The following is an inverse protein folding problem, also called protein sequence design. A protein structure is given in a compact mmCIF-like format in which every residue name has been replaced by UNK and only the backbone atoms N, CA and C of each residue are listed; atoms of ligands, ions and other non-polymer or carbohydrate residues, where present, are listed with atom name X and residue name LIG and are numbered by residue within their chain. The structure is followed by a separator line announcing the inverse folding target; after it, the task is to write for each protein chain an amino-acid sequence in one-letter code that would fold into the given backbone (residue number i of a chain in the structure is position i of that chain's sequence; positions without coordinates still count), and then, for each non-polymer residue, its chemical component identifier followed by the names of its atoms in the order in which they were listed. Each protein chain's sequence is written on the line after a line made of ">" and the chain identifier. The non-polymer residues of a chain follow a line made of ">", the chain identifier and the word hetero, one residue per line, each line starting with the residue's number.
data_IF_202645509088
#
_entry.id   IF_202645509088
#
_cell.length_a   1.000
_cell.length_b   1.000
_cell.length_c   1.000
_cell.angle_alpha   90.00
_cell.angle_beta   90.00
_cell.angle_gamma   90.00
#
_symmetry.space_group_name_H-M   'P 1'
#
loop_
_entity.id
_entity.type
_entity.pdbx_description
1 polymer ?
#
# COMPACT_ATOMS: atom_id res chain seq x y z
N UNK A 1 28.37 32.99 -9.46
CA UNK A 1 28.72 31.69 -8.29
C UNK A 1 27.42 31.33 -8.40
N UNK A 2 27.46 29.99 -9.10
CA UNK A 2 26.33 29.31 -9.16
C UNK A 2 26.67 28.17 -8.18
N UNK A 3 25.78 28.22 -7.21
CA UNK A 3 25.43 26.55 -6.29
C UNK A 3 24.39 26.51 -6.99
N UNK A 4 25.34 25.02 -7.61
CA UNK A 4 24.26 23.41 -7.63
C UNK A 4 24.23 22.74 -6.97
N UNK A 5 22.77 22.68 -6.01
CA UNK A 5 21.90 22.05 -5.26
C UNK A 5 22.14 20.36 -6.27
N UNK A 6 22.89 19.94 -5.86
CA UNK A 6 22.60 18.46 -6.52
C UNK A 6 21.59 17.32 -5.57
N UNK A 7 20.43 17.19 -5.87
CA UNK A 7 19.60 16.67 -5.24
C UNK A 7 19.61 15.07 -5.22
N UNK A 8 20.28 14.75 -4.02
CA UNK A 8 20.32 13.39 -3.96
C UNK A 8 18.71 12.60 -4.17
N UNK A 9 18.90 11.71 -5.10
CA UNK A 9 17.65 10.60 -5.93
C UNK A 9 17.44 9.85 -4.86
N UNK A 10 16.46 9.57 -3.90
CA UNK A 10 16.50 8.47 -3.06
C UNK A 10 15.81 7.35 -3.83
N UNK A 11 16.17 5.79 -3.86
CA UNK A 11 16.06 4.64 -4.08
C UNK A 11 14.91 4.62 -3.78
N UNK A 12 13.57 3.63 -4.95
CA UNK A 12 12.57 3.15 -4.67
C UNK A 12 12.42 2.12 -4.28
N UNK A 13 11.81 2.13 -2.92
CA UNK A 13 11.94 0.86 -2.36
C UNK A 13 10.73 -0.20 -3.20
N UNK A 14 11.94 -0.91 -3.74
CA UNK A 14 11.07 -2.15 -4.68
C UNK A 14 11.38 -3.33 -3.74
N UNK A 15 10.57 -3.94 -3.47
CA UNK A 15 10.44 -5.32 -2.83
C UNK A 15 11.10 -6.77 -3.82
N UNK A 16 12.06 -6.97 -4.28
CA UNK A 16 12.94 -8.22 -4.81
C UNK A 16 11.70 -8.98 -4.62
N UNK A 17 11.43 -9.29 -5.95
CA UNK A 17 10.36 -10.62 -5.93
C UNK A 17 11.52 -11.84 -6.68
N UNK A 18 11.63 -12.25 -5.57
CA UNK A 18 12.45 -13.67 -6.21
C UNK A 18 12.26 -14.40 -6.72
N UNK A 19 12.68 -14.42 -8.15
CA UNK A 19 12.53 -15.60 -9.16
C UNK A 19 12.99 -16.88 -8.73
N UNK A 20 12.08 -17.46 -8.33
CA UNK A 20 12.00 -19.26 -8.74
C UNK A 20 12.76 -19.38 -9.50
N UNK A 21 14.07 -20.52 -9.74
CA UNK A 21 14.75 -20.89 -10.86
C UNK A 21 14.75 -22.63 -10.31
N UNK A 22 13.56 -23.75 -10.80
CA UNK A 22 13.95 -24.61 -10.66
C UNK A 22 15.30 -25.18 -11.57
N UNK A 23 16.06 -26.08 -10.72
CA UNK A 23 17.21 -27.01 -10.96
C UNK A 23 17.02 -28.14 -10.46
N UNK A 24 17.14 -29.08 -10.98
CA UNK A 24 16.69 -30.90 -10.80
C UNK A 24 17.48 -31.42 -10.16
N UNK A 25 17.13 -32.04 -9.34
CA UNK A 25 17.50 -33.16 -8.37
C UNK A 25 18.88 -33.91 -9.39
N UNK A 26 19.82 -34.93 -8.63
CA UNK A 26 19.00 -36.50 -8.95
C UNK A 26 18.84 -37.09 -6.89
N UNK A 27 18.76 -38.05 -6.78
CA UNK A 27 18.31 -39.09 -6.32
C UNK A 27 19.67 -39.81 -5.78
N UNK A 28 19.49 -40.12 -4.60
CA UNK A 28 20.22 -41.20 -4.11
C UNK A 28 19.70 -41.67 -2.49
N UNK A 29 19.80 -43.14 -2.99
CA UNK A 29 19.09 -43.97 -1.03
C UNK A 29 20.41 -43.99 -0.82
N UNK A 30 20.02 -44.47 0.89
CA UNK A 30 19.91 -45.66 1.65
C UNK A 30 19.27 -45.18 3.04
N UNK A 31 18.18 -45.43 3.66
CA UNK A 31 18.45 -46.75 4.67
C UNK A 31 18.58 -46.54 6.28
N UNK A 32 17.73 -46.58 6.98
CA UNK A 32 17.85 -47.18 8.20
C UNK A 32 18.20 -46.82 9.07
N UNK A 33 17.44 -46.55 10.38
CA UNK A 33 17.19 -47.53 11.55
C UNK A 33 16.69 -46.32 12.52
N UNK A 34 15.69 -47.18 13.01
CA UNK A 34 15.08 -46.87 14.62
C UNK A 34 15.63 -46.31 15.81
N UNK A 35 15.04 -45.15 16.76
CA UNK A 35 14.67 -45.74 18.29
C UNK A 35 13.75 -44.64 18.51
N UNK A 36 12.80 -45.35 19.24
CA UNK A 36 11.85 -44.77 20.12
C UNK A 36 12.68 -43.78 21.11
N UNK A 37 12.14 -42.47 21.91
CA UNK A 37 11.71 -42.72 22.92
C UNK A 37 10.76 -41.53 23.12
N UNK A 38 9.55 -41.83 24.11
CA UNK A 38 8.74 -41.18 24.55
C UNK A 38 8.85 -40.08 25.67
N UNK A 39 8.43 -39.16 25.14
CA UNK A 39 8.45 -38.23 26.77
C UNK A 39 6.96 -37.41 26.75
N UNK A 40 6.31 -37.91 28.11
CA UNK A 40 4.97 -37.83 28.45
C UNK A 40 4.71 -35.99 28.71
N UNK A 41 3.61 -35.93 28.60
CA UNK A 41 2.52 -34.93 28.90
C UNK A 41 2.50 -34.52 30.07
N UNK A 42 2.13 -33.17 30.68
CA UNK A 42 2.22 -32.38 32.22
C UNK A 42 1.21 -31.42 31.67
N UNK A 43 0.00 -31.96 31.38
CA UNK A 43 -1.64 -30.82 31.29
C UNK A 43 -1.26 -30.04 32.70
N UNK A 44 -1.22 -29.07 33.33
CA UNK A 44 -1.83 -28.21 34.53
C UNK A 44 -2.94 -27.31 34.02
N UNK A 45 -4.16 -27.61 34.09
CA UNK A 45 -4.80 -26.49 33.95
C UNK A 45 -5.00 -25.85 35.21
N UNK A 46 -5.29 -24.18 35.14
CA UNK A 46 -5.11 -23.52 36.55
C UNK A 46 -6.43 -22.88 35.89
N UNK A 47 -7.40 -22.94 37.00
CA UNK A 47 -9.12 -22.91 37.32
C UNK A 47 -9.36 -21.01 37.21
N UNK A 48 -10.39 -21.13 36.52
CA UNK A 48 -11.74 -20.03 36.51
C UNK A 48 -11.29 -19.46 38.18
N UNK A 49 -11.44 -17.94 37.99
CA UNK A 49 -12.22 -17.03 38.83
C UNK A 49 -13.11 -16.00 38.01
N UNK A 50 -14.53 -16.17 37.89
CA UNK A 50 -15.31 -15.49 37.61
C UNK A 50 -15.67 -14.06 39.08
N UNK A 51 -15.18 -12.58 38.95
CA UNK A 51 -16.13 -12.29 39.20
C UNK A 51 -15.90 -10.60 39.09
N UNK A 52 -17.27 -10.23 39.05
CA UNK A 52 -17.56 -8.48 39.33
C UNK A 52 -18.07 -8.07 37.53
N UNK A 53 -19.58 -7.61 37.44
CA UNK A 53 -20.26 -6.58 36.87
C UNK A 53 -20.62 -5.53 37.62
N UNK A 54 -20.53 -4.40 38.41
CA UNK A 54 -21.60 -3.85 38.07
C UNK A 54 -22.09 -2.54 37.10
N UNK A 55 -23.52 -3.21 36.93
CA UNK A 55 -24.27 -2.22 35.81
C UNK A 55 -24.36 -0.55 36.95
N UNK A 56 -25.03 0.14 35.98
CA UNK A 56 -25.47 1.59 35.89
C UNK A 56 -24.55 2.67 35.25
N UNK A 57 -25.39 3.11 34.48
CA UNK A 57 -26.35 4.03 34.77
C UNK A 57 -26.97 4.71 33.34
N UNK A 58 -28.39 4.95 33.07
CA UNK A 58 -29.00 5.34 32.35
C UNK A 58 -28.87 7.15 31.90
N UNK A 59 -28.85 7.02 30.62
CA UNK A 59 -28.75 8.47 29.94
C UNK A 59 -29.86 8.36 28.62
N UNK A 60 -31.40 8.80 29.18
CA UNK A 60 -31.96 9.11 28.21
C UNK A 60 -31.77 10.33 27.71
N UNK A 61 -31.81 10.26 25.69
CA UNK A 61 -32.14 11.58 25.29
C UNK A 61 -33.50 11.07 24.50
N UNK A 62 -33.86 11.88 24.21
CA UNK A 62 -35.44 11.86 23.57
C UNK A 62 -35.37 12.21 21.65
N UNK A 63 -36.85 11.34 21.80
CA UNK A 63 -36.82 11.29 20.72
C UNK A 63 -37.53 12.36 19.88
N UNK A 64 -37.10 13.28 19.05
CA UNK A 64 -38.04 13.84 18.04
C UNK A 64 -38.44 13.07 16.74
N UNK A 65 -39.80 12.87 16.64
CA UNK A 65 -40.77 12.73 15.87
C UNK A 65 -40.78 13.74 14.91
N UNK A 66 -40.35 13.56 13.67
CA UNK A 66 -41.38 14.32 12.71
C UNK A 66 -41.83 13.05 11.81
N UNK A 67 -43.21 13.20 12.25
CA UNK A 67 -44.01 12.98 10.72
C UNK A 67 -43.92 13.13 9.87
N UNK A 68 -43.90 12.95 8.54
CA UNK A 68 -44.67 13.55 7.49
C UNK A 68 -45.11 12.27 6.53
N UNK A 69 -46.33 12.03 6.56
CA UNK A 69 -47.44 11.45 5.62
C UNK A 69 -47.58 11.96 5.12
N UNK A 70 -47.37 11.31 3.51
CA UNK A 70 -47.88 11.65 2.14
C UNK A 70 -48.33 10.88 1.69
N UNK A 71 -49.61 10.30 1.57
CA UNK A 71 -50.62 9.62 1.19
C UNK A 71 -50.80 9.59 -0.43
N UNK A 72 -50.28 8.50 -0.55
CA UNK A 72 -50.63 8.17 -2.27
C UNK A 72 -52.17 7.40 -2.15
N UNK A 73 -52.95 8.39 -2.89
CA UNK A 73 -54.17 7.66 -3.41
C UNK A 73 -53.92 6.76 -4.41
N UNK A 74 -54.29 6.01 -4.70
CA UNK A 74 -54.51 4.74 -5.68
C UNK A 74 -55.65 4.91 -5.88
N UNK A 75 -56.24 5.55 -7.02
CA UNK A 75 -57.41 5.22 -7.90
C UNK A 75 -57.29 4.11 -9.13
N UNK A 76 -57.47 2.80 -9.04
CA UNK A 76 -57.84 1.81 -9.83
C UNK A 76 -58.72 2.22 -10.20
N UNK A 77 -58.96 2.56 -11.86
CA UNK A 77 -60.23 2.93 -12.46
C UNK A 77 -60.70 1.22 -13.60
N UNK A 78 -61.42 0.40 -12.90
CA UNK A 78 -61.80 -0.80 -13.30
C UNK A 78 -62.98 -0.10 -14.21
N UNK A 79 -62.42 -0.29 -15.74
CA UNK A 79 -63.69 -0.15 -16.65
C UNK A 79 -63.86 -1.27 -17.38
N UNK A 80 -65.29 -1.10 -16.80
CA UNK A 80 -66.32 -3.02 -17.08
C UNK A 80 -66.18 -2.82 -18.46
N UNK A 81 -66.26 -4.65 -18.86
CA UNK A 81 -66.64 -5.01 -20.60
C UNK A 81 -67.88 -5.43 -20.67
N UNK A 82 -68.63 -4.41 -21.57
CA UNK A 82 -69.89 -5.19 -22.03
C UNK A 82 -69.97 -6.26 -23.13
N UNK A 83 -69.67 -7.43 -22.47
CA UNK A 83 -70.15 -8.39 -23.34
C UNK A 83 -72.27 -8.30 -23.69
N UNK A 84 -72.93 -8.13 -24.99
CA UNK A 84 -73.39 -8.26 -25.64
C UNK A 84 -73.54 -9.41 -27.18
N UNK A 85 -74.23 -10.18 -26.67
CA UNK A 85 -74.68 -11.74 -27.63
C UNK A 85 -75.77 -11.38 -28.48
N UNK A 86 -75.36 -11.43 -29.73
CA UNK A 86 -76.78 -12.79 -30.60
C UNK A 86 -77.27 -11.49 -31.10
N UNK A 87 -77.82 -12.13 -32.20
CA UNK A 87 -78.63 -12.13 -33.56
C UNK A 87 -78.82 -11.62 -34.58
N UNK A 88 -78.20 -12.53 -35.49
CA UNK A 88 -79.46 -13.69 -36.60
C UNK A 88 -79.51 -12.45 -37.93
N UNK A 89 -79.47 -12.56 -39.14
CA UNK A 89 -79.92 -12.55 -40.51
C UNK A 89 -80.49 -11.52 -40.90
N UNK A 90 -80.20 -11.69 -42.07
CA UNK A 90 -80.84 -11.25 -43.69
C UNK A 90 -81.17 -10.31 -44.58
N UNK A 91 -80.06 -10.42 -46.10
CA UNK A 91 -80.70 -9.85 -46.88
C UNK A 91 -80.36 -8.58 -47.44
N UNK A 92 -79.45 -8.15 -48.01
CA UNK A 92 -79.94 -8.43 -49.64
C UNK A 92 -79.60 -6.77 -49.74
N UNK A 93 -79.48 -6.50 -50.47
CA UNK A 93 -79.08 -5.52 -52.07
C UNK A 93 -78.58 -4.15 -52.05
N UNK A 94 -77.31 -4.05 -52.80
CA UNK A 94 -76.59 -2.38 -53.54
C UNK A 94 -77.05 -1.51 -53.40
N UNK A 95 -76.13 -1.01 -53.28
CA UNK A 95 -75.54 0.50 -53.86
C UNK A 95 -74.17 0.84 -53.83
N UNK A 96 -73.66 0.97 -54.29
CA UNK A 96 -72.64 1.84 -55.04
C UNK A 96 -72.00 2.55 -54.07
N UNK A 97 -70.47 3.03 -53.88
CA UNK A 97 -69.73 3.97 -54.31
C UNK A 97 -69.76 5.10 -53.24
N UNK A 98 -68.79 5.14 -52.56
CA UNK A 98 -68.22 6.18 -52.31
C UNK A 98 -67.08 6.07 -51.26
N UNK A 99 -65.80 5.74 -51.82
CA UNK A 99 -64.66 6.02 -50.62
C UNK A 99 -64.43 6.98 -50.61
N UNK A 100 -64.89 7.30 -49.27
CA UNK A 100 -64.32 8.29 -48.16
C UNK A 100 -62.89 7.92 -47.77
N UNK A 101 -62.09 8.78 -48.36
CA UNK A 101 -60.30 8.55 -47.82
C UNK A 101 -60.50 9.22 -47.08
N UNK A 102 -60.59 8.08 -45.85
CA UNK A 102 -60.05 8.26 -44.31
C UNK A 102 -58.70 8.98 -44.34
N UNK A 103 -58.30 10.55 -44.30
CA UNK A 103 -57.23 10.93 -44.09
C UNK A 103 -56.94 10.13 -42.59
N UNK A 104 -55.84 9.85 -42.47
CA UNK A 104 -54.96 9.40 -41.70
C UNK A 104 -54.84 10.69 -40.59
N UNK A 105 -55.16 11.30 -39.81
CA UNK A 105 -54.42 12.13 -38.89
C UNK A 105 -53.64 11.75 -38.34
N UNK A 106 -52.14 12.19 -38.60
CA UNK A 106 -51.40 11.55 -37.90
C UNK A 106 -51.03 12.05 -36.41
N UNK A 107 -51.48 11.56 -35.83
CA UNK A 107 -51.71 11.81 -34.07
C UNK A 107 -49.99 12.25 -33.88
N UNK A 108 -49.79 13.87 -34.24
CA UNK A 108 -48.32 13.86 -33.54
C UNK A 108 -48.22 14.27 -32.08
N UNK A 109 -47.75 12.97 -31.36
CA UNK A 109 -47.90 12.53 -30.06
C UNK A 109 -46.47 13.85 -29.75
N UNK A 110 -47.21 14.92 -29.39
CA UNK A 110 -46.26 15.83 -28.76
C UNK A 110 -45.73 14.86 -27.83
N UNK A 111 -44.18 14.80 -27.87
CA UNK A 111 -43.76 14.60 -26.35
C UNK A 111 -43.93 15.27 -25.42
N UNK A 112 -44.50 15.09 -24.23
CA UNK A 112 -45.24 16.08 -23.08
C UNK A 112 -43.91 16.46 -22.34
N UNK A 113 -43.78 17.78 -21.89
CA UNK A 113 -42.74 18.34 -21.46
C UNK A 113 -42.15 16.92 -20.16
N UNK A 114 -42.95 16.50 -19.30
CA UNK A 114 -43.06 15.29 -18.40
C UNK A 114 -41.38 14.71 -18.65
N UNK A 115 -41.19 13.67 -19.68
CA UNK A 115 -40.07 13.17 -20.01
C UNK A 115 -38.65 14.34 -20.03
N UNK A 116 -38.67 15.30 -20.56
CA UNK A 116 -37.62 16.58 -20.59
C UNK A 116 -37.39 16.83 -18.69
N UNK A 117 -38.25 16.86 -17.89
CA UNK A 117 -38.41 17.55 -16.64
C UNK A 117 -37.13 16.18 -15.97
N UNK A 118 -37.71 14.44 -16.21
CA UNK A 118 -37.45 13.66 -15.62
C UNK A 118 -35.76 13.19 -16.57
N UNK A 119 -35.84 13.53 -17.47
CA UNK A 119 -34.41 13.27 -18.10
C UNK A 119 -33.25 14.57 -17.48
N UNK A 120 -34.00 15.56 -17.27
CA UNK A 120 -33.33 17.17 -16.63
C UNK A 120 -32.68 16.62 -15.06
N UNK A 121 -33.99 15.93 -14.44
CA UNK A 121 -33.30 15.68 -12.90
C UNK A 121 -32.25 14.75 -12.57
N UNK A 122 -32.66 13.76 -13.43
CA UNK A 122 -31.17 13.00 -13.45
C UNK A 122 -29.81 13.21 -13.51
N UNK A 123 -30.12 14.21 -14.33
CA UNK A 123 -28.60 14.85 -14.88
C UNK A 123 -27.99 15.52 -13.80
N UNK A 124 -28.98 16.55 -13.22
CA UNK A 124 -28.62 17.21 -12.39
C UNK A 124 -28.55 16.38 -10.91
N UNK A 125 -28.84 15.14 -10.99
CA UNK A 125 -28.50 14.53 -9.58
C UNK A 125 -27.04 13.79 -9.89
N UNK A 126 -26.56 13.48 -11.42
CA UNK A 126 -25.50 12.24 -12.02
C UNK A 126 -24.20 13.84 -11.76
N UNK A 127 -24.88 15.19 -11.65
CA UNK A 127 -24.10 16.24 -11.72
C UNK A 127 -23.45 16.59 -10.28
N UNK A 128 -24.53 16.32 -9.58
CA UNK A 128 -24.60 16.83 -8.16
C UNK A 128 -23.39 15.40 -7.39
N UNK A 129 -23.60 14.29 -7.71
CA UNK A 129 -22.63 13.54 -7.30
C UNK A 129 -21.66 13.38 -7.62
N UNK A 130 -21.42 14.01 -8.81
CA UNK A 130 -19.99 13.89 -9.50
C UNK A 130 -18.80 15.11 -8.82
N UNK A 131 -19.80 15.95 -8.65
CA UNK A 131 -19.12 17.21 -8.12
C UNK A 131 -18.33 16.92 -6.45
N UNK A 132 -19.15 16.18 -5.44
CA UNK A 132 -19.01 15.42 -4.72
C UNK A 132 -18.06 14.77 -4.70
N UNK A 133 -17.79 13.46 -5.47
CA UNK A 133 -16.84 12.75 -5.20
C UNK A 133 -15.71 13.41 -5.55
N UNK A 134 -15.92 14.67 -7.10
CA UNK A 134 -14.47 15.67 -7.05
C UNK A 134 -13.98 16.28 -5.83
N UNK A 135 -15.32 16.49 -4.93
CA UNK A 135 -14.68 17.49 -3.66
C UNK A 135 -13.96 16.45 -2.29
N UNK A 136 -14.74 15.62 -2.58
CA UNK A 136 -13.67 14.45 -1.95
C UNK A 136 -12.19 14.15 -2.27
N UNK A 137 -11.85 14.04 -3.44
CA UNK A 137 -10.97 13.75 -4.00
C UNK A 137 -9.79 15.02 -4.11
N UNK A 138 -10.30 16.46 -3.26
CA UNK A 138 -9.51 17.45 -2.87
C UNK A 138 -8.42 17.19 -2.20
N UNK A 139 -8.38 16.00 -0.65
CA UNK A 139 -7.85 15.93 0.23
C UNK A 139 -7.71 14.45 0.40
N UNK A 140 -7.95 13.68 -0.65
CA UNK A 140 -7.51 12.42 -0.69
C UNK A 140 -7.22 11.80 -1.74
N UNK A 141 -6.54 10.84 -2.16
CA UNK A 141 -5.63 10.65 -3.12
C UNK A 141 -6.54 9.83 -4.25
N UNK A 142 -6.86 9.62 -5.59
CA UNK A 142 -7.30 8.72 -6.15
C UNK A 142 -6.99 7.06 -6.26
N UNK A 143 -8.20 6.29 -6.29
CA UNK A 143 -8.37 5.44 -7.09
C UNK A 143 -6.83 4.74 -7.67
N UNK A 144 -6.11 3.68 -7.14
CA UNK A 144 -4.81 3.31 -8.17
C UNK A 144 -3.88 3.90 -7.48
N UNK A 145 -3.82 5.16 -6.73
CA UNK A 145 -2.47 6.12 -6.60
C UNK A 145 -1.36 5.01 -5.87
N UNK A 146 0.14 5.16 -6.34
CA UNK A 146 0.87 4.46 -5.60
C UNK A 146 1.96 5.68 -5.10
N UNK A 147 2.06 5.88 -3.71
CA UNK A 147 3.58 6.20 -3.45
C UNK A 147 4.45 5.40 -3.05
N UNK A 148 5.69 5.79 -3.80
CA UNK A 148 7.34 5.33 -3.58
C UNK A 148 6.48 3.19 -3.53
N UNK A 149 5.79 3.33 -4.53
CA UNK A 149 5.24 1.45 -4.69
C UNK A 149 4.21 1.11 -3.85
N UNK A 150 3.94 1.84 -2.90
CA UNK A 150 2.74 1.30 -1.95
C UNK A 150 1.46 2.42 -2.41
N UNK A 151 0.46 1.38 -2.10
CA UNK A 151 -0.78 1.71 -2.08
C UNK A 151 -1.97 2.48 -1.39
N UNK A 152 -2.04 3.77 -2.17
CA UNK A 152 -2.74 4.75 -0.94
C UNK A 152 -3.48 5.43 -1.36
N UNK A 153 -4.45 4.65 -2.19
CA UNK A 153 -5.87 4.61 -2.71
C UNK A 153 -7.19 5.42 -1.97
N UNK A 154 -7.31 6.73 -2.38
CA UNK A 154 -8.57 7.14 -1.37
C UNK A 154 -8.14 7.50 0.35
N UNK A 155 -6.63 7.11 0.54
CA UNK A 155 -5.62 7.82 1.96
C UNK A 155 -6.11 9.24 1.70
N UNK A 156 -5.56 10.35 2.74
CA UNK A 156 -5.07 11.36 3.04
C UNK A 156 -3.52 11.31 3.23
N UNK A 157 -3.44 12.66 3.20
CA UNK A 157 -1.58 13.03 3.62
C UNK A 157 -1.34 12.85 4.76
N UNK A 158 -1.89 12.70 5.72
CA UNK A 158 -1.81 12.62 7.25
C UNK A 158 -1.81 10.92 7.26
N UNK A 159 -2.45 10.29 6.34
CA UNK A 159 -2.58 8.35 6.40
C UNK A 159 -1.39 7.99 5.66
N UNK A 160 -0.62 8.85 4.93
CA UNK A 160 0.71 8.51 4.29
C UNK A 160 1.67 8.86 5.15
N UNK A 161 1.90 9.68 5.75
CA UNK A 161 2.77 10.33 6.79
C UNK A 161 2.55 9.52 8.10
N UNK A 162 1.96 9.12 8.77
CA UNK A 162 1.51 8.12 9.13
C UNK A 162 2.04 6.78 9.20
N UNK A 163 1.80 6.39 8.17
CA UNK A 163 2.57 5.29 7.19
C UNK A 163 4.01 5.27 7.48
N UNK A 164 4.58 6.49 7.06
CA UNK A 164 6.17 6.61 6.99
C UNK A 164 6.93 7.00 7.89
N UNK A 165 5.57 7.43 8.92
CA UNK A 165 6.49 7.41 10.18
C UNK A 165 6.54 5.91 10.84
N UNK A 166 5.90 5.33 10.83
CA UNK A 166 5.87 3.81 11.42
C UNK A 166 6.50 3.18 11.02
N UNK A 167 6.96 3.18 9.45
CA UNK A 167 8.47 2.65 8.80
C UNK A 167 9.62 2.99 9.29
N UNK A 168 9.63 4.59 9.79
CA UNK A 168 11.13 5.07 10.05
C UNK A 168 11.04 4.32 11.63
N UNK A 169 9.65 4.18 12.40
CA UNK A 169 9.88 3.82 13.96
C UNK A 169 10.89 2.43 13.89
N UNK A 170 9.75 1.83 12.82
CA UNK A 170 10.03 -0.41 12.72
C UNK A 170 11.40 -0.10 11.88
N UNK A 171 12.25 0.61 11.57
CA UNK A 171 13.25 0.39 10.90
C UNK A 171 14.28 -0.11 11.48
N UNK A 172 14.94 -1.38 10.56
CA UNK A 172 16.50 -2.20 11.47
C UNK A 172 17.14 -2.39 10.40
N UNK A 173 18.27 -1.70 10.50
CA UNK A 173 19.60 -2.14 9.35
C UNK A 173 20.91 -3.28 10.13
N UNK A 174 20.45 -4.36 9.58
CA UNK A 174 20.97 -5.62 9.93
C UNK A 174 23.01 -5.12 9.32
N UNK A 175 23.64 -5.12 10.12
CA UNK A 175 25.25 -5.10 9.71
C UNK A 175 25.57 -6.59 9.89
N UNK A 176 25.76 -6.82 8.37
CA UNK A 176 26.58 -8.50 8.11
C UNK A 176 28.19 -8.45 8.80
N UNK A 177 29.08 -9.34 9.46
CA UNK A 177 30.09 -9.16 9.48
C UNK A 177 31.00 -10.12 8.37
N UNK A 178 32.23 -10.42 8.81
CA UNK A 178 33.00 -11.55 7.70
C UNK A 178 32.53 -12.82 7.95
N UNK A 179 32.54 -13.09 9.07
CA UNK A 179 32.32 -14.43 9.87
C UNK A 179 30.91 -14.52 9.71
N UNK A 180 29.56 -13.85 8.91
CA UNK A 180 28.15 -13.91 9.29
C UNK A 180 27.64 -13.58 10.53
N UNK A 181 28.69 -13.74 11.12
CA UNK A 181 27.90 -12.62 12.58
C UNK A 181 26.81 -11.85 12.26
N UNK A 182 26.10 -11.15 12.87
CA UNK A 182 25.22 -10.15 12.41
C UNK A 182 25.01 -8.82 13.65
N UNK A 183 24.86 -7.69 13.24
CA UNK A 183 24.11 -6.60 14.65
C UNK A 183 23.06 -5.97 13.71
N UNK A 184 22.66 -5.73 15.09
CA UNK A 184 21.14 -4.89 14.39
C UNK A 184 21.27 -3.59 15.16
N UNK A 185 20.71 -2.20 13.98
CA UNK A 185 21.23 -1.11 14.53
C UNK A 185 19.30 -0.89 14.63
N UNK A 186 18.52 -0.77 15.37
CA UNK A 186 17.17 -0.07 14.91
C UNK A 186 17.04 1.29 15.32
N UNK A 187 16.14 1.11 14.75
CA UNK A 187 15.71 3.20 14.68
C UNK A 187 15.39 3.77 15.66
N UNK A 188 14.83 2.77 17.16
CA UNK A 188 14.12 3.33 17.99
C UNK A 188 15.77 3.73 18.83
N UNK A 189 16.98 2.81 18.72
CA UNK A 189 18.02 2.75 19.26
C UNK A 189 18.77 4.17 18.82
N UNK A 190 18.66 4.74 17.94
CA UNK A 190 19.28 5.63 17.11
C UNK A 190 18.37 7.20 17.09
N UNK A 191 17.19 6.87 17.95
CA UNK A 191 15.79 8.16 18.07
C UNK A 191 15.58 8.13 16.01
N UNK A 192 15.36 7.20 15.22
CA UNK A 192 15.16 7.78 13.77
C UNK A 192 13.66 8.34 14.56
N UNK A 193 13.76 9.33 13.25
CA UNK A 193 12.75 9.90 12.98
C UNK A 193 11.99 10.34 11.61
N UNK A 194 10.94 11.00 10.93
CA UNK A 194 10.51 11.40 9.69
C UNK A 194 10.57 12.56 10.20
N UNK A 195 11.22 13.34 8.93
CA UNK A 195 11.40 14.80 8.96
C UNK A 195 9.74 15.01 8.12
N UNK A 196 9.38 15.52 8.35
CA UNK A 196 7.96 16.33 7.39
C UNK A 196 8.19 17.07 6.48
N UNK A 197 8.24 16.98 4.97
CA UNK A 197 8.06 17.64 3.93
C UNK A 197 6.42 17.80 3.41
N UNK A 198 6.97 18.80 2.33
CA UNK A 198 5.96 18.99 1.30
C UNK A 198 5.64 18.06 0.32
N UNK A 199 6.10 17.07 -0.11
CA UNK A 199 6.64 16.79 -1.41
C UNK A 199 5.02 15.50 -1.11
N UNK A 200 4.49 15.03 -0.39
CA UNK A 200 2.81 14.18 0.06
C UNK A 200 2.06 15.30 -0.77
N UNK A 201 1.90 16.43 0.25
CA UNK A 201 1.33 17.53 -0.36
C UNK A 201 1.16 18.18 -1.79
N UNK A 202 2.17 18.28 -2.31
CA UNK A 202 2.94 18.43 -3.44
C UNK A 202 2.17 17.14 -4.57
N UNK A 203 2.40 15.93 -4.27
CA UNK A 203 1.88 15.15 -4.56
C UNK A 203 0.04 15.01 -5.32
N UNK A 204 -0.08 15.56 -3.78
CA UNK A 204 -1.37 15.38 -3.95
C UNK A 204 -2.21 16.59 -4.61
N UNK A 205 -1.43 17.77 -4.55
CA UNK A 205 -1.99 19.28 -5.34
C UNK A 205 -1.91 18.94 -6.51
N UNK A 206 -0.43 18.12 -7.03
CA UNK A 206 -0.56 17.91 -8.61
C UNK A 206 -1.93 16.99 -9.18
N UNK A 207 -2.87 16.38 -8.25
CA UNK A 207 -3.79 15.71 -9.03
C UNK A 207 -4.98 16.48 -9.16
N UNK A 208 -5.76 16.80 -10.37
CA UNK A 208 -6.83 17.25 -10.73
C UNK A 208 -8.08 16.65 -10.36
N UNK A 209 -8.77 17.17 -9.15
CA UNK A 209 -10.13 16.25 -8.52
C UNK A 209 -10.94 15.73 -9.81
N UNK A 210 -11.31 17.02 -10.55
CA UNK A 210 -12.32 16.59 -11.86
C UNK A 210 -11.94 15.73 -12.53
N UNK A 211 -10.87 15.20 -12.79
CA UNK A 211 -10.48 14.17 -13.08
C UNK A 211 -10.75 12.55 -13.02
N UNK A 212 -11.13 12.52 -11.59
CA UNK A 212 -11.57 11.05 -10.63
C UNK A 212 -11.68 9.89 -11.78
N UNK A 213 -12.58 9.96 -12.61
CA UNK A 213 -12.53 9.03 -13.42
C UNK A 213 -11.76 8.15 -14.13
N UNK A 214 -10.63 8.84 -14.49
CA UNK A 214 -9.64 8.61 -15.14
C UNK A 214 -8.89 7.52 -14.53
N UNK A 215 -8.56 7.56 -13.35
CA UNK A 215 -8.02 6.84 -12.14
C UNK A 215 -9.05 5.46 -12.11
N UNK A 216 -9.61 4.90 -12.68
CA UNK A 216 -10.04 3.83 -12.70
C UNK A 216 -9.61 2.56 -14.32
N UNK A 217 -8.82 3.97 -14.47
CA UNK A 217 -8.19 3.57 -16.24
C UNK A 217 -6.40 3.39 -16.26
N UNK A 218 -6.05 4.36 -15.43
CA UNK A 218 -4.91 4.74 -15.20
C UNK A 218 -4.16 4.60 -13.90
N UNK A 219 -3.29 4.41 -14.17
CA UNK A 219 -2.44 4.09 -12.40
C UNK A 219 -2.12 5.59 -12.04
N UNK A 220 -1.93 6.42 -10.96
CA UNK A 220 -0.80 7.54 -10.27
C UNK A 220 0.41 6.74 -9.72
N UNK A 221 1.07 7.18 -9.70
CA UNK A 221 2.65 6.81 -9.15
C UNK A 221 3.46 8.10 -9.11
N UNK A 222 3.37 8.51 -7.47
CA UNK A 222 4.63 9.33 -7.14
C UNK A 222 5.59 9.02 -6.81
N UNK A 223 6.37 9.64 -6.55
CA UNK A 223 7.72 9.33 -5.38
C UNK A 223 8.15 10.64 -4.99
N UNK A 224 7.84 10.22 -3.71
CA UNK A 224 7.97 11.31 -2.62
C UNK A 224 10.14 11.17 -1.79
N UNK A 225 10.07 12.05 -1.53
CA UNK A 225 11.40 11.39 -0.41
C UNK A 225 11.05 11.39 0.63
N UNK A 226 11.60 10.84 1.93
CA UNK A 226 11.51 10.40 3.17
C UNK A 226 12.63 11.11 3.86
N UNK A 227 12.77 12.32 4.52
CA UNK A 227 13.37 12.59 5.36
C UNK A 227 13.53 12.13 6.23
N UNK A 228 14.88 11.55 6.95
CA UNK A 228 15.03 11.22 8.37
C UNK A 228 16.06 12.01 9.16
N UNK A 229 15.69 12.40 10.34
CA UNK A 229 16.53 12.58 11.38
C UNK A 229 17.19 11.41 12.45
N UNK A 230 18.18 11.48 13.21
CA UNK A 230 18.48 10.53 14.56
C UNK A 230 19.73 11.48 15.25
N UNK A 231 19.80 10.91 16.27
CA UNK A 231 20.55 11.04 17.20
C UNK A 231 21.78 10.93 17.07
N UNK A 232 23.15 11.66 16.35
CA UNK A 232 24.25 11.51 16.34
C UNK A 232 24.63 10.44 17.14
N UNK A 233 24.69 10.91 18.28
CA UNK A 233 25.59 10.52 19.60
C UNK A 233 24.90 9.03 19.95
N UNK A 234 23.74 8.81 19.88
CA UNK A 234 23.14 7.41 19.97
C UNK A 234 24.15 6.80 19.02
N UNK A 235 23.95 6.66 17.68
CA UNK A 235 24.12 6.57 16.51
C UNK A 235 25.90 6.43 16.57
N UNK A 236 26.51 6.85 17.12
CA UNK A 236 27.83 6.91 17.50
C UNK A 236 27.89 5.55 18.60
N UNK A 237 27.38 5.80 19.70
CA UNK A 237 27.12 4.79 20.69
C UNK A 237 27.29 3.23 20.07
N UNK A 238 25.67 3.19 19.32
CA UNK A 238 25.18 1.78 18.88
C UNK A 238 26.81 1.13 17.92
N UNK A 239 27.36 1.99 16.83
CA UNK A 239 28.54 1.76 16.02
C UNK A 239 30.03 1.38 16.77
N UNK A 240 30.17 2.01 18.00
CA UNK A 240 30.82 1.39 19.04
C UNK A 240 31.34 0.13 19.59
N UNK A 241 29.43 0.22 19.87
CA UNK A 241 28.82 -1.28 20.21
C UNK A 241 28.91 -3.09 19.34
N UNK A 242 28.85 -2.28 17.87
CA UNK A 242 28.99 -3.70 16.74
C UNK A 242 29.94 -4.18 17.13
N UNK A 243 29.85 -5.64 17.19
CA UNK A 243 31.13 -6.59 17.50
C UNK A 243 32.06 -6.81 16.87
N UNK A 244 32.25 -6.56 15.30
CA UNK A 244 32.79 -6.76 15.20
C UNK A 244 34.23 -5.32 15.19
N UNK A 245 33.51 -4.37 15.77
CA UNK A 245 34.48 -3.17 16.47
C UNK A 245 34.57 -3.88 18.08
N UNK A 246 34.08 -4.13 18.39
CA UNK A 246 34.34 -4.31 19.91
C UNK A 246 35.07 -5.85 20.41
N UNK A 247 34.87 -6.68 19.30
CA UNK A 247 35.68 -8.15 19.06
C UNK A 247 37.82 -7.60 19.47
N UNK A 248 38.56 -9.09 19.85
CA UNK A 248 39.89 -8.89 19.10
C UNK A 248 40.27 -8.84 17.59
N UNK A 249 40.73 -7.56 17.07
CA UNK A 249 41.05 -7.31 15.79
C UNK A 249 42.25 -7.88 15.36
N UNK A 250 42.60 -8.19 14.17
CA UNK A 250 43.57 -8.73 13.55
C UNK A 250 44.17 -8.00 11.99
N UNK A 251 45.20 -7.53 12.37
CA UNK A 251 45.52 -6.59 11.02
C UNK A 251 45.97 -7.21 9.96
N UNK A 252 45.26 -6.47 8.75
CA UNK A 252 45.54 -7.54 7.29
C UNK A 252 47.40 -7.33 7.10
N UNK A 253 47.77 -8.49 6.37
CA UNK A 253 49.28 -9.08 5.73
C UNK A 253 49.28 -8.53 4.51
N UNK A 254 50.12 -7.88 3.74
CA UNK A 254 50.54 -7.93 2.54
C UNK A 254 51.00 -8.78 1.80
N UNK A 255 50.54 -9.30 0.50
CA UNK A 255 51.78 -10.12 0.15
C UNK A 255 52.97 -9.88 0.03
N UNK A 256 53.89 -10.65 0.10
CA UNK A 256 55.30 -10.92 0.18
C UNK A 256 56.10 -11.84 0.03
N UNK A 257 57.42 -11.23 -0.39
CA UNK A 257 58.63 -12.23 -1.40
C UNK A 257 58.94 -12.90 0.11
N UNK A 258 59.00 -13.72 0.18
CA UNK A 258 59.27 -15.17 1.05
C UNK A 258 60.45 -16.18 0.27
N UNK A 259 61.62 -16.28 0.94
CA UNK A 259 62.50 -17.04 0.61
C UNK A 259 62.45 -19.06 1.05
N UNK A 260 61.73 -19.43 0.07
CA UNK A 260 61.76 -21.19 1.12
C UNK A 260 63.20 -21.98 0.87
N UNK A 261 63.81 -21.30 0.70
CA UNK A 261 64.96 -22.30 0.60
C UNK A 261 65.71 -22.59 -0.50
N UNK A 262 65.36 -22.70 -1.45
CA UNK A 262 65.70 -22.60 -2.88
C UNK A 262 65.28 -21.42 -3.99
N UNK A 263 64.08 -21.07 -3.88
CA UNK A 263 63.61 -19.67 -4.47
C UNK A 263 63.08 -18.09 -3.78
N UNK A 264 62.43 -17.58 -4.43
CA UNK A 264 61.86 -16.36 -4.02
C UNK A 264 59.87 -16.73 -4.46
N UNK A 265 59.16 -17.33 -3.22
CA UNK A 265 57.47 -17.71 -3.45
C UNK A 265 57.24 -15.82 -2.83
N UNK A 266 56.05 -16.18 -3.51
CA UNK A 266 55.06 -14.90 -3.04
C UNK A 266 54.24 -15.68 -2.41
N UNK A 267 53.94 -15.13 -1.39
CA UNK A 267 53.17 -15.06 0.24
C UNK A 267 52.11 -14.48 -0.25
N UNK A 268 50.41 -15.05 -0.23
CA UNK A 268 49.67 -14.22 -0.15
C UNK A 268 49.67 -13.28 1.01
N UNK A 269 48.45 -12.56 0.63
CA UNK A 269 47.62 -11.63 1.14
C UNK A 269 46.77 -12.52 2.01
N UNK A 270 46.88 -11.78 3.68
CA UNK A 270 45.95 -12.15 4.72
C UNK A 270 45.13 -10.74 4.96
N UNK A 271 43.78 -11.46 4.62
CA UNK A 271 42.31 -10.51 5.26
C UNK A 271 42.56 -10.65 6.54
N UNK A 272 43.03 -8.82 7.31
CA UNK A 272 42.62 -9.01 9.00
C UNK A 272 40.95 -9.39 9.12
N UNK A 273 40.51 -9.14 10.52
CA UNK A 273 39.42 -8.46 10.93
C UNK A 273 39.39 -6.98 11.36
N UNK A 274 40.39 -6.25 11.51
CA UNK A 274 40.25 -4.80 11.54
C UNK A 274 39.52 -4.07 10.60
N UNK A 275 38.57 -3.28 11.92
CA UNK A 275 37.85 -2.27 10.75
C UNK A 275 38.18 -1.56 10.97
N UNK A 276 38.15 -0.63 9.69
CA UNK A 276 37.86 0.68 9.18
C UNK A 276 36.89 1.38 9.45
N UNK A 277 36.84 1.88 10.97
CA UNK A 277 35.63 2.42 11.75
C UNK A 277 35.30 4.04 10.93
N UNK A 278 36.04 5.00 10.17
CA UNK A 278 35.57 5.73 9.71
C UNK A 278 34.54 5.05 8.27
N UNK A 279 35.12 3.92 7.57
CA UNK A 279 34.41 3.63 6.35
C UNK A 279 32.86 3.26 6.94
N UNK A 280 33.23 2.42 7.60
CA UNK A 280 32.06 1.77 8.62
C UNK A 280 30.73 2.80 9.07
N UNK A 281 31.34 3.66 9.46
CA UNK A 281 30.64 4.88 9.94
C UNK A 281 29.93 5.41 8.41
N UNK A 282 30.75 5.70 7.68
CA UNK A 282 30.03 6.40 6.92
C UNK A 282 28.65 5.50 6.17
N UNK A 283 29.11 4.37 6.38
CA UNK A 283 28.27 3.16 5.20
C UNK A 283 26.93 3.44 6.13
N UNK A 284 27.19 3.45 7.11
CA UNK A 284 25.69 2.86 8.72
C UNK A 284 24.94 3.99 7.63
N UNK A 285 25.72 5.17 8.31
CA UNK A 285 24.86 6.54 7.57
C UNK A 285 23.92 6.77 6.18
N UNK A 286 24.88 5.94 5.30
CA UNK A 286 24.21 6.34 4.21
C UNK A 286 23.16 5.05 4.06
N UNK A 287 23.61 4.55 4.40
CA UNK A 287 22.48 2.84 4.43
C UNK A 287 20.85 3.47 5.22
N UNK A 288 21.47 4.20 6.75
CA UNK A 288 20.07 4.52 7.32
C UNK A 288 19.29 5.67 6.27
N UNK A 289 19.94 6.48 5.53
CA UNK A 289 19.53 7.77 4.40
C UNK A 289 18.99 7.17 3.41
N UNK A 290 19.42 6.08 3.01
CA UNK A 290 18.80 5.22 2.14
C UNK A 290 17.79 4.08 2.07
N UNK A 291 17.43 3.92 3.51
CA UNK A 291 16.48 3.40 4.04
C UNK A 291 16.87 1.96 3.77
N UNK A 292 18.20 1.44 3.27
CA UNK A 292 18.57 0.36 3.30
C UNK A 292 18.49 -0.47 4.89
N UNK A 293 18.35 -1.64 4.54
CA UNK A 293 17.91 -2.32 5.69
C UNK A 293 19.02 -3.58 6.34
N UNK A 294 19.70 -4.45 4.87
CA UNK A 294 20.86 -5.05 5.43
C UNK A 294 22.48 -4.70 5.02
N UNK A 295 23.80 -4.33 5.22
CA UNK A 295 24.80 -4.05 5.20
C UNK A 295 25.83 -5.07 5.44
N UNK A 296 26.67 -5.55 4.21
CA UNK A 296 27.52 -6.62 4.35
C UNK A 296 28.76 -5.62 4.57
N UNK A 297 29.33 -5.74 5.59
CA UNK A 297 30.82 -5.07 6.09
C UNK A 297 31.88 -5.41 5.17
N UNK A 298 31.92 -7.02 4.36
CA UNK A 298 33.25 -7.17 3.28
C UNK A 298 32.59 -6.76 2.15
N UNK A 299 31.39 -6.63 1.66
CA UNK A 299 30.89 -5.84 0.26
C UNK A 299 30.94 -4.46 0.09
N UNK A 300 31.01 -3.88 1.30
CA UNK A 300 31.24 -2.74 1.63
C UNK A 300 32.37 -2.00 2.08
N UNK A 301 33.43 -2.86 1.79
CA UNK A 301 34.84 -2.30 2.03
C UNK A 301 35.14 -1.58 3.85
N UNK A 302 34.18 -2.06 4.57
CA UNK A 302 34.74 -1.87 6.26
C UNK A 302 35.34 -2.53 6.94
N UNK A 303 36.56 -3.26 6.07
CA UNK A 303 37.32 -3.71 6.67
C UNK A 303 38.72 -2.89 6.44
N UNK A 304 39.62 -3.06 6.93
CA UNK A 304 41.25 -2.11 6.68
C UNK A 304 41.78 -3.06 5.72
N UNK A 305 42.02 -3.14 4.39
CA UNK A 305 42.74 -3.80 3.07
C UNK A 305 44.33 -4.45 3.62
N UNK A 306 44.69 -5.23 2.83
CA UNK A 306 45.65 -5.55 2.80
C UNK A 306 46.46 -4.40 1.30
N UNK A 307 47.78 -4.09 1.69
CA UNK A 307 48.21 -2.85 0.47
C UNK A 307 48.53 -3.20 -0.60
#
# INVERSE_FOLDING_TARGET
>A
MNNKEEGTRFGTLIPEESTDSMSAAPEDQTESADKDDAFEAENEMIEDESDGIPDEDAGETEEEDTEDEDVMDDESDDGEIPEDEDGSEDMSVSNVAKRRKRKHRKRKTGMGKKPWIIAGSIVGALVVIYLGISAFFISHFYINTEINGQSFSGKTVSDVEEYIKNQVQDYELTVIEQNNESDVIKGTDISLTYQENNDIEDALSAQNPLLWPMAFFEKSSASVTIDVGYDEDALAEKIESVKAVTQEQTQPVSAYPKFDGNSFVVEPEVYGTAVDKEVLTEKIREYITEFKTELNMMDEECYVMPK
#
